data_IF_886562157802
#
_entry.id   IF_886562157802
#
_cell.length_a   1.000
_cell.length_b   1.000
_cell.length_c   1.000
_cell.angle_alpha   90.00
_cell.angle_beta   90.00
_cell.angle_gamma   90.00
#
_symmetry.space_group_name_H-M   'P 1'
#
loop_
_entity.id
_entity.type
_entity.pdbx_description
1 polymer ?
#
# COMPACT_ATOMS: atom_id res chain seq x y z
N UNK A 1 -19.98 -11.47 8.78
CA UNK A 1 -19.42 -10.40 10.37
C UNK A 1 -19.24 -9.45 10.14
N UNK A 2 -18.64 -8.46 9.67
CA UNK A 2 -18.53 -7.36 9.14
C UNK A 2 -18.68 -6.44 8.80
N UNK A 3 -19.71 -6.02 8.02
CA UNK A 3 -20.39 -4.93 7.50
C UNK A 3 -21.07 -4.02 8.58
N UNK A 4 -21.42 -4.75 9.96
CA UNK A 4 -21.77 -3.94 11.11
C UNK A 4 -20.53 -3.36 12.01
N UNK A 5 -19.62 -3.66 11.81
CA UNK A 5 -18.50 -3.13 12.33
C UNK A 5 -17.77 -2.22 11.79
N UNK A 6 -18.00 -2.31 10.40
CA UNK A 6 -17.29 -1.31 9.24
C UNK A 6 -18.16 -0.15 9.19
N UNK A 7 -19.74 -0.01 9.23
CA UNK A 7 -20.19 1.16 10.07
C UNK A 7 -20.26 2.00 11.06
N UNK A 8 -20.12 0.82 12.44
CA UNK A 8 -19.91 1.62 13.67
C UNK A 8 -18.33 2.31 13.48
N UNK A 9 -17.63 1.61 12.78
CA UNK A 9 -16.08 2.16 12.22
C UNK A 9 -15.94 3.60 11.53
N UNK A 10 -16.57 3.88 10.48
CA UNK A 10 -17.24 4.97 10.09
C UNK A 10 -17.74 5.91 10.90
N UNK A 11 -18.76 5.80 11.38
CA UNK A 11 -19.40 6.78 12.58
C UNK A 11 -18.52 6.94 13.68
N UNK A 12 -17.47 6.06 14.07
CA UNK A 12 -16.36 6.37 14.88
C UNK A 12 -15.22 7.24 14.34
N UNK A 13 -15.04 7.20 13.11
CA UNK A 13 -13.97 8.05 12.93
C UNK A 13 -14.84 8.99 12.53
N UNK A 14 -15.64 9.76 12.02
CA UNK A 14 -17.13 10.73 11.88
C UNK A 14 -16.67 11.29 13.01
N UNK A 15 -17.49 10.79 14.35
CA UNK A 15 -17.02 11.32 15.46
C UNK A 15 -16.05 12.35 15.83
N UNK A 16 -14.77 11.13 15.75
CA UNK A 16 -13.27 12.09 16.10
C UNK A 16 -12.69 12.87 15.12
N UNK A 17 -13.05 12.99 13.84
CA UNK A 17 -12.91 14.64 13.49
C UNK A 17 -14.04 15.36 13.49
N UNK A 18 -15.05 15.06 14.28
CA UNK A 18 -15.82 16.21 15.04
C UNK A 18 -15.13 16.72 16.63
N UNK A 19 -14.32 15.91 16.93
CA UNK A 19 -14.13 15.58 18.07
C UNK A 19 -12.52 16.50 18.13
N UNK A 20 -11.89 15.84 17.11
CA UNK A 20 -10.80 16.56 16.84
C UNK A 20 -10.54 17.24 15.29
N UNK A 21 -10.88 18.02 15.15
CA UNK A 21 -10.97 18.37 13.60
C UNK A 21 -9.58 19.04 12.46
N UNK A 22 -8.63 19.22 13.80
CA UNK A 22 -7.36 19.27 13.24
C UNK A 22 -6.37 18.59 13.20
N UNK A 23 -6.89 16.69 13.36
CA UNK A 23 -6.06 16.14 13.44
C UNK A 23 -5.84 15.14 12.15
N UNK A 24 -5.13 15.08 11.52
CA UNK A 24 -5.27 14.30 9.97
C UNK A 24 -5.75 12.63 10.26
N UNK A 25 -5.39 12.51 11.16
CA UNK A 25 -5.54 10.53 11.39
C UNK A 25 -7.64 10.36 10.94
N UNK A 26 -8.24 10.92 11.54
CA UNK A 26 -9.68 10.63 11.31
C UNK A 26 -9.63 10.59 10.11
N UNK A 27 -9.49 11.72 9.20
CA UNK A 27 -9.89 12.06 7.54
C UNK A 27 -9.04 10.55 6.92
N UNK A 28 -7.39 10.58 6.99
CA UNK A 28 -7.23 9.07 6.27
C UNK A 28 -7.57 7.81 6.95
N UNK A 29 -8.20 7.68 7.89
CA UNK A 29 -9.00 6.10 7.92
C UNK A 29 -10.07 6.36 7.83
N UNK A 30 -10.94 7.41 7.56
CA UNK A 30 -12.02 7.73 6.70
C UNK A 30 -12.51 7.20 5.12
N UNK A 31 -11.28 7.92 4.53
CA UNK A 31 -10.52 7.28 3.15
C UNK A 31 -10.05 6.23 2.87
N UNK A 32 -9.39 5.80 3.71
CA UNK A 32 -9.14 4.02 3.52
C UNK A 32 -10.54 3.05 3.88
N UNK A 33 -10.93 3.44 4.46
CA UNK A 33 -12.30 2.75 4.99
C UNK A 33 -13.61 2.88 3.50
N UNK A 34 -13.69 4.21 3.50
CA UNK A 34 -14.38 4.60 1.67
C UNK A 34 -14.20 3.28 1.12
N UNK A 35 -12.80 3.57 0.57
CA UNK A 35 -12.35 2.54 -0.37
C UNK A 35 -12.28 1.13 -0.23
N UNK A 36 -12.34 0.56 0.78
CA UNK A 36 -13.26 -0.85 1.05
C UNK A 36 -14.22 -0.98 1.00
N UNK A 37 -15.16 -0.01 1.16
CA UNK A 37 -16.54 -0.34 1.57
C UNK A 37 -17.69 0.15 0.62
N UNK A 38 -16.70 1.21 -0.45
CA UNK A 38 -18.12 2.29 -1.43
C UNK A 38 -17.46 1.77 -2.84
N UNK A 39 -18.24 1.31 -4.07
CA UNK A 39 -17.97 1.30 -5.31
C UNK A 39 -16.99 2.82 -5.82
N UNK A 40 -17.77 3.39 -5.45
CA UNK A 40 -16.89 4.49 -6.06
C UNK A 40 -15.61 5.54 -5.24
N UNK A 41 -14.56 5.84 -5.91
CA UNK A 41 -13.50 6.40 -5.04
C UNK A 41 -13.88 7.72 -4.69
N UNK A 42 -15.00 8.34 -5.12
CA UNK A 42 -15.08 10.01 -4.67
C UNK A 42 -15.07 10.49 -2.87
N UNK A 43 -16.20 9.17 -2.65
CA UNK A 43 -16.14 9.74 -1.13
C UNK A 43 -14.73 9.18 -0.32
N UNK A 44 -13.89 8.63 -0.40
CA UNK A 44 -12.48 8.11 -0.08
C UNK A 44 -11.87 10.08 -0.49
N UNK A 45 -11.71 9.99 -2.02
CA UNK A 45 -11.01 11.20 -1.71
C UNK A 45 -11.98 12.69 -0.92
N UNK A 46 -13.11 12.66 -0.58
CA UNK A 46 -13.84 13.88 0.19
C UNK A 46 -13.08 13.43 1.19
N UNK A 47 -12.99 12.60 1.82
CA UNK A 47 -12.22 12.56 3.03
C UNK A 47 -11.19 12.79 3.14
N UNK A 48 -10.37 12.86 2.00
CA UNK A 48 -8.74 13.43 1.98
C UNK A 48 -8.81 15.13 2.12
N UNK A 49 -9.85 16.00 1.32
CA UNK A 49 -9.94 17.02 1.17
C UNK A 49 -10.16 17.63 2.26
N UNK A 50 -11.55 16.89 2.89
CA UNK A 50 -11.85 17.18 4.33
C UNK A 50 -10.69 17.65 5.48
N UNK A 51 -9.85 16.63 5.03
CA UNK A 51 -8.31 16.64 5.93
C UNK A 51 -7.59 17.51 5.74
N UNK A 52 -7.24 17.58 4.49
CA UNK A 52 -6.19 18.95 4.21
C UNK A 52 -7.11 20.00 4.21
N UNK A 53 -8.44 20.43 3.99
CA UNK A 53 -8.78 22.21 5.02
C UNK A 53 -9.09 22.16 6.50
N UNK A 54 -9.08 21.33 6.91
CA UNK A 54 -9.15 21.29 8.59
C UNK A 54 -7.62 20.84 9.25
N UNK A 55 -6.55 20.15 8.66
CA UNK A 55 -5.66 19.48 9.37
C UNK A 55 -4.18 19.81 8.68
N UNK A 56 -4.83 20.27 7.81
CA UNK A 56 -3.35 20.87 6.82
C UNK A 56 -2.91 19.75 5.60
N UNK A 57 -2.23 20.32 4.48
CA UNK A 57 -1.50 19.32 3.45
C UNK A 57 -0.10 18.46 4.09
N UNK A 58 0.50 19.36 4.50
CA UNK A 58 1.64 18.56 5.25
C UNK A 58 1.31 17.57 6.39
N UNK A 59 0.51 17.78 7.21
CA UNK A 59 0.27 16.89 8.34
C UNK A 59 -0.61 15.51 7.86
N UNK A 60 -1.47 15.76 7.03
CA UNK A 60 -2.12 14.60 6.22
C UNK A 60 -0.93 13.32 5.31
N UNK A 61 -0.05 14.59 4.69
CA UNK A 61 0.95 14.01 3.49
C UNK A 61 2.22 13.56 4.71
N UNK A 62 2.62 13.98 5.36
CA UNK A 62 3.24 13.41 6.44
C UNK A 62 2.66 12.28 7.47
N UNK A 63 1.64 12.39 7.48
CA UNK A 63 1.16 10.89 8.03
C UNK A 63 0.67 9.79 7.18
N UNK A 64 0.43 10.39 6.02
CA UNK A 64 0.46 9.24 4.72
C UNK A 64 1.52 8.42 4.63
N UNK A 65 2.57 9.15 4.88
CA UNK A 65 4.11 8.79 3.92
C UNK A 65 4.40 8.36 5.35
N UNK A 66 4.25 8.20 6.82
CA UNK A 66 4.81 7.68 7.72
C UNK A 66 3.73 6.62 8.25
N UNK A 67 2.55 6.31 7.93
CA UNK A 67 1.79 5.29 8.69
C UNK A 67 1.60 4.63 7.82
N UNK A 68 1.04 4.65 6.58
CA UNK A 68 0.91 3.81 5.29
C UNK A 68 1.70 3.53 4.42
N UNK A 69 2.95 4.17 4.22
CA UNK A 69 4.27 3.34 3.67
C UNK A 69 4.42 2.02 3.84
N UNK A 70 4.13 1.24 4.77
CA UNK A 70 4.36 -0.33 4.82
C UNK A 70 3.60 -1.25 3.90
N UNK A 71 2.27 -0.47 3.75
CA UNK A 71 1.24 -1.65 2.99
C UNK A 71 0.27 -0.25 1.26
N UNK A 72 0.36 0.55 1.85
CA UNK A 72 -0.63 1.58 0.76
C UNK A 72 0.58 2.41 -0.09
N UNK A 73 1.34 1.67 -0.75
CA UNK A 73 1.70 2.23 -1.52
C UNK A 73 1.34 2.00 -2.73
N UNK A 74 0.45 1.58 -2.81
CA UNK A 74 -0.64 1.03 -4.04
C UNK A 74 -1.92 2.35 -4.00
N UNK A 75 -2.07 2.68 -2.77
CA UNK A 75 -3.03 3.95 -3.09
C UNK A 75 -2.59 5.14 -3.39
N UNK A 76 -1.19 5.67 -3.18
CA UNK A 76 -0.54 6.55 -3.99
C UNK A 76 -1.13 6.28 -5.46
N UNK A 77 -1.00 5.00 -6.09
CA UNK A 77 -1.29 4.89 -7.24
C UNK A 77 -2.63 4.57 -7.85
N UNK A 78 -3.65 4.89 -7.05
CA UNK A 78 -4.88 4.48 -6.86
C UNK A 78 -5.42 6.34 -7.12
N UNK A 79 -4.97 6.65 -6.39
CA UNK A 79 -5.61 8.16 -6.05
C UNK A 79 -5.06 8.93 -7.24
N UNK A 80 -3.85 8.43 -7.44
CA UNK A 80 -3.15 8.98 -8.66
C UNK A 80 -3.70 9.90 -10.20
N UNK A 81 -4.95 9.05 -10.66
CA UNK A 81 -5.79 9.75 -11.36
C UNK A 81 -6.63 10.57 -11.06
N UNK A 82 -6.91 11.18 -9.84
CA UNK A 82 -7.93 11.96 -9.64
C UNK A 82 -6.83 13.49 -9.30
N UNK A 83 -7.95 14.40 -10.29
CA UNK A 83 -7.15 16.02 -10.70
C UNK A 83 -6.28 16.78 -9.33
N UNK A 84 -7.28 16.40 -8.15
CA UNK A 84 -6.72 17.06 -7.37
C UNK A 84 -6.09 16.62 -6.18
N UNK A 85 -6.03 15.12 -6.04
CA UNK A 85 -4.62 14.48 -5.72
C UNK A 85 -3.72 14.73 -6.63
N UNK A 86 -3.52 14.63 -7.98
CA UNK A 86 -2.33 15.08 -8.69
C UNK A 86 -1.95 16.54 -8.21
N UNK A 87 -2.61 17.14 -8.46
CA UNK A 87 -1.74 18.44 -8.12
C UNK A 87 -1.10 18.52 -6.97
N UNK A 88 -1.96 18.29 -5.69
CA UNK A 88 -1.43 18.60 -4.09
C UNK A 88 -0.01 17.32 -3.99
N UNK A 89 -0.04 16.28 -4.38
CA UNK A 89 0.67 15.23 -3.97
C UNK A 89 2.12 15.48 -4.95
N UNK A 90 2.13 16.22 -6.12
CA UNK A 90 3.07 16.54 -7.77
C UNK A 90 3.79 17.35 -6.34
N UNK A 91 3.00 18.17 -6.09
CA UNK A 91 3.76 19.86 -5.55
C UNK A 91 4.59 19.43 -4.11
N UNK A 92 4.06 18.15 -3.35
CA UNK A 92 4.30 18.33 -2.12
C UNK A 92 5.84 17.34 -1.96
N UNK A 93 7.13 17.74 -0.97
CA UNK A 93 8.15 17.33 -0.86
C UNK A 93 7.91 16.45 0.39
N UNK A 94 7.77 15.41 0.05
CA UNK A 94 7.74 14.14 0.97
C UNK A 94 8.98 14.11 1.50
N UNK A 95 10.13 14.41 1.84
CA UNK A 95 11.17 14.61 2.23
C UNK A 95 11.49 15.48 3.50
N UNK A 96 10.64 16.52 2.78
CA UNK A 96 10.46 17.71 3.76
C UNK A 96 9.55 17.37 4.94
N UNK A 97 8.17 16.66 4.56
CA UNK A 97 7.69 16.00 5.98
C UNK A 97 8.03 14.97 6.65
N UNK A 98 8.98 14.62 6.60
CA UNK A 98 9.73 13.50 7.23
C UNK A 98 9.44 11.98 6.45
N UNK A 99 9.11 11.95 5.53
CA UNK A 99 9.04 10.65 4.93
C UNK A 99 10.42 10.53 4.44
N UNK A 100 10.99 8.61 4.75
CA UNK A 100 11.74 8.56 4.42
C UNK A 100 12.52 8.03 2.81
N UNK A 101 13.81 8.35 2.64
CA UNK A 101 13.92 7.97 1.36
C UNK A 101 13.50 6.71 0.32
N UNK A 102 13.24 6.11 0.77
CA UNK A 102 13.31 4.84 0.35
C UNK A 102 11.26 5.18 -0.11
N UNK A 103 10.85 5.24 0.76
CA UNK A 103 9.14 5.54 0.86
C UNK A 103 9.06 6.61 -0.14
N UNK A 104 9.82 7.74 0.32
CA UNK A 104 9.44 8.70 -0.88
C UNK A 104 9.41 8.28 -2.34
N UNK A 105 11.00 7.83 -2.74
CA UNK A 105 10.97 7.32 -4.25
C UNK A 105 10.24 6.57 -4.59
N UNK A 106 9.57 5.69 -3.61
CA UNK A 106 8.44 4.43 -3.98
C UNK A 106 6.95 5.26 -3.97
N UNK A 107 6.61 5.83 -3.55
CA UNK A 107 5.45 6.76 -3.63
C UNK A 107 5.46 7.30 -5.30
N UNK A 108 6.39 8.60 -5.27
CA UNK A 108 6.89 8.86 -6.67
C UNK A 108 6.84 7.89 -7.82
N UNK A 109 7.43 6.53 -7.82
CA UNK A 109 7.04 5.74 -8.51
C UNK A 109 5.67 5.00 -9.06
N UNK A 110 5.27 4.89 -7.76
CA UNK A 110 3.56 4.32 -7.74
C UNK A 110 2.65 5.35 -8.23
N UNK A 111 3.10 7.10 -7.64
CA UNK A 111 2.26 7.94 -8.42
C UNK A 111 2.38 8.46 -9.55
N UNK A 112 3.69 8.43 -10.28
CA UNK A 112 3.82 8.32 -11.83
C UNK A 112 3.34 7.38 -12.99
N UNK A 113 2.96 6.10 -12.12
CA UNK A 113 2.92 4.72 -12.83
C UNK A 113 1.00 4.95 -12.62
N UNK A 114 0.70 5.43 -11.31
CA UNK A 114 -1.08 5.48 -11.74
C UNK A 114 -1.85 6.67 -12.66
N UNK A 115 -0.76 7.56 -12.51
CA UNK A 115 -0.63 8.60 -13.93
C UNK A 115 -0.51 8.64 -15.28
N UNK A 116 0.08 7.53 -15.39
CA UNK A 116 0.70 6.57 -16.86
C UNK A 116 1.64 7.51 -17.24
N UNK A 117 2.40 7.95 -16.52
CA UNK A 117 3.90 8.19 -16.61
C UNK A 117 5.22 7.36 -16.12
N UNK A 118 4.82 6.18 -17.52
CA UNK A 118 5.59 5.58 -17.12
C UNK A 118 7.49 5.78 -17.13
N UNK A 119 7.59 6.51 -17.76
CA UNK A 119 8.94 6.85 -17.88
C UNK A 119 9.43 7.60 -16.24
N UNK A 120 8.84 8.58 -15.78
CA UNK A 120 9.08 9.09 -14.34
C UNK A 120 8.82 7.69 -13.37
N UNK A 121 7.92 7.09 -13.73
CA UNK A 121 7.41 5.73 -12.84
C UNK A 121 8.60 5.29 -12.20
N UNK A 122 9.49 4.76 -13.78
CA UNK A 122 10.85 3.76 -13.61
C UNK A 122 11.99 4.35 -13.49
N UNK A 123 12.22 5.69 -13.31
CA UNK A 123 13.33 6.74 -13.03
C UNK A 123 13.38 7.07 -11.82
N UNK A 124 12.03 7.03 -10.70
CA UNK A 124 11.78 6.77 -9.49
C UNK A 124 11.84 5.20 -8.64
N UNK A 125 11.44 4.14 -9.68
CA UNK A 125 11.83 2.95 -9.28
C UNK A 125 13.07 2.73 -9.08
N UNK A 126 14.23 3.74 -9.90
CA UNK A 126 15.27 3.07 -9.80
C UNK A 126 16.53 3.73 -8.58
N UNK A 127 15.80 4.69 -8.40
CA UNK A 127 16.02 5.62 -7.12
C UNK A 127 15.66 4.86 -5.64
N UNK A 128 14.22 4.26 -5.69
CA UNK A 128 14.08 3.46 -4.49
C UNK A 128 14.78 2.14 -4.53
N UNK A 129 15.10 1.58 -5.60
CA UNK A 129 15.59 0.23 -5.78
C UNK A 129 17.27 0.45 -5.21
N UNK A 130 17.84 1.67 -5.33
CA UNK A 130 19.37 2.04 -5.02
C UNK A 130 19.26 2.29 -2.91
N UNK A 131 18.37 2.95 -2.77
CA UNK A 131 18.51 2.93 -1.64
C UNK A 131 17.72 1.49 -0.77
N UNK A 132 16.71 0.82 -1.07
CA UNK A 132 15.86 -0.58 -0.51
C UNK A 132 17.11 -1.43 -0.53
N UNK A 133 18.25 -1.46 -2.09
CA UNK A 133 19.08 -2.52 -1.90
C UNK A 133 19.78 -2.33 -1.03
N UNK A 134 20.76 -0.96 -0.58
CA UNK A 134 21.53 -0.49 0.81
C UNK A 134 21.11 -0.79 1.96
N UNK A 135 19.65 -0.59 2.11
CA UNK A 135 18.99 -0.52 3.41
C UNK A 135 18.87 -1.98 3.82
N UNK A 136 18.85 -3.09 2.54
CA UNK A 136 18.59 -4.70 2.77
C UNK A 136 19.47 -4.93 3.49
N UNK A 137 20.66 -4.38 2.44
CA UNK A 137 21.83 -5.44 2.90
C UNK A 137 22.31 -4.57 4.10
N UNK A 138 22.54 -3.33 4.37
CA UNK A 138 22.94 -2.78 6.04
C UNK A 138 22.25 -3.25 7.54
N UNK A 139 21.02 -4.13 7.14
CA UNK A 139 20.05 -5.03 8.12
C UNK A 139 19.77 -6.47 7.98
N UNK A 140 20.59 -6.70 6.66
CA UNK A 140 20.89 -7.92 6.68
C UNK A 140 21.45 -8.87 7.69
N UNK A 141 22.39 -8.32 8.27
CA UNK A 141 23.25 -8.82 9.71
C UNK A 141 22.58 -8.92 10.77
N UNK A 142 21.81 -7.53 11.11
CA UNK A 142 20.61 -8.33 12.51
C UNK A 142 19.83 -9.26 12.26
N UNK A 143 19.74 -9.86 11.16
CA UNK A 143 18.34 -10.76 10.89
C UNK A 143 18.97 -12.42 11.55
N UNK A 144 19.89 -12.25 12.60
CA UNK A 144 20.78 -13.69 13.22
C UNK A 144 19.18 -14.05 13.91
N UNK A 145 19.71 -15.14 14.84
CA UNK A 145 18.47 -16.25 15.57
C UNK A 145 17.51 -15.29 16.35
N UNK A 146 18.50 -14.93 17.04
CA UNK A 146 18.23 -13.13 17.54
C UNK A 146 17.32 -12.03 18.01
N UNK A 147 17.22 -11.99 16.32
CA UNK A 147 16.34 -11.31 15.17
C UNK A 147 14.62 -10.75 16.01
N UNK A 148 14.42 -9.80 16.46
CA UNK A 148 12.77 -9.53 16.94
C UNK A 148 11.81 -9.73 16.07
N UNK A 149 10.67 -10.32 16.14
CA UNK A 149 9.70 -10.17 15.63
C UNK A 149 9.42 -8.82 14.52
N UNK A 150 9.79 -7.84 15.70
CA UNK A 150 9.63 -6.45 14.96
C UNK A 150 10.51 -6.30 13.87
N UNK A 151 11.45 -6.28 14.03
CA UNK A 151 12.90 -6.47 12.81
C UNK A 151 12.87 -6.93 11.41
N UNK A 152 12.43 -8.50 12.35
CA UNK A 152 11.74 -9.35 10.73
C UNK A 152 10.59 -8.79 10.11
N UNK A 153 9.94 -8.14 11.28
CA UNK A 153 8.25 -7.42 9.66
C UNK A 153 9.10 -6.58 8.95
N UNK A 154 9.55 -5.37 9.81
CA UNK A 154 10.38 -4.25 9.32
C UNK A 154 11.49 -4.63 7.85
N UNK A 155 12.04 -5.91 8.09
CA UNK A 155 13.05 -6.31 7.16
C UNK A 155 12.23 -7.17 5.78
N UNK A 156 10.78 -7.73 6.50
CA UNK A 156 10.18 -8.44 5.34
C UNK A 156 9.77 -6.84 4.24
N UNK A 157 8.99 -5.88 4.97
CA UNK A 157 8.91 -5.18 4.49
C UNK A 157 9.48 -3.95 3.51
N UNK A 158 11.00 -3.94 4.22
CA UNK A 158 11.89 -3.38 3.13
C UNK A 158 12.26 -4.48 1.86
N UNK A 159 11.93 -5.99 1.94
CA UNK A 159 12.07 -6.75 0.59
C UNK A 159 11.20 -6.85 0.18
N UNK A 160 9.98 -6.80 0.37
CA UNK A 160 8.92 -6.23 -0.64
C UNK A 160 8.59 -4.92 -1.19
N UNK A 161 9.09 -4.03 -0.79
CA UNK A 161 9.43 -2.57 -1.15
C UNK A 161 9.97 -2.79 -2.63
N UNK A 162 11.63 -3.27 -1.87
CA UNK A 162 12.52 -4.13 -2.91
C UNK A 162 12.11 -4.50 -4.26
N UNK A 163 11.05 -5.21 -3.96
CA UNK A 163 10.45 -6.14 -5.09
C UNK A 163 9.69 -5.51 -5.84
N UNK A 164 8.88 -3.94 -5.70
CA UNK A 164 8.33 -3.02 -5.94
C UNK A 164 8.78 -2.54 -6.91
N UNK A 165 10.17 -2.13 -6.29
CA UNK A 165 10.77 -1.37 -7.27
C UNK A 165 11.50 -2.61 -8.32
N UNK A 166 12.15 -2.86 -8.13
CA UNK A 166 12.44 -4.20 -9.36
C UNK A 166 11.47 -4.57 -10.30
N UNK A 167 10.08 -4.54 -10.03
CA UNK A 167 8.80 -4.42 -10.72
C UNK A 167 8.55 -3.46 -11.98
N UNK A 168 8.72 -2.29 -10.89
CA UNK A 168 8.75 -0.68 -11.59
C UNK A 168 9.88 -0.68 -12.77
N UNK A 169 11.21 -1.56 -12.73
CA UNK A 169 11.71 -1.56 -13.51
C UNK A 169 11.75 -2.61 -14.69
N UNK A 170 11.08 -3.66 -14.14
CA UNK A 170 10.81 -5.15 -15.52
C UNK A 170 11.63 -5.79 -15.20
N UNK A 171 12.20 -5.90 -13.67
CA UNK A 171 13.40 -6.71 -13.34
C UNK A 171 12.58 -7.61 -12.30
N UNK A 172 12.15 -8.59 -13.52
CA UNK A 172 10.87 -9.67 -13.02
C UNK A 172 11.45 -10.54 -12.36
N UNK A 173 13.00 -11.21 -12.63
CA UNK A 173 13.30 -12.16 -11.64
C UNK A 173 13.92 -11.45 -10.41
N UNK A 174 14.49 -10.56 -10.46
CA UNK A 174 14.64 -9.52 -8.81
C UNK A 174 13.90 -9.42 -8.03
N UNK A 175 12.61 -9.01 -8.68
CA UNK A 175 11.26 -8.43 -8.08
C UNK A 175 10.42 -9.90 -7.25
N UNK A 176 10.42 -10.80 -7.75
CA UNK A 176 10.21 -11.96 -7.42
C UNK A 176 10.92 -12.74 -6.49
N UNK A 177 12.18 -12.82 -6.52
CA UNK A 177 13.31 -12.91 -5.59
C UNK A 177 13.06 -12.16 -4.27
N UNK A 178 13.36 -11.00 -4.19
CA UNK A 178 12.96 -9.71 -3.00
C UNK A 178 12.06 -9.84 -2.91
N UNK A 179 10.33 -10.00 -3.07
CA UNK A 179 9.08 -10.15 -3.02
C UNK A 179 8.84 -11.75 -2.34
N UNK A 180 9.81 -12.54 -2.20
CA UNK A 180 9.77 -14.02 -1.69
C UNK A 180 10.11 -14.22 -1.21
N UNK A 181 11.61 -13.55 -0.80
CA UNK A 181 12.51 -13.44 0.17
C UNK A 181 11.71 -12.98 1.75
N UNK A 182 11.08 -11.30 1.50
CA UNK A 182 9.96 -11.40 2.37
C UNK A 182 9.35 -11.88 2.97
N UNK A 183 8.69 -12.61 2.24
CA UNK A 183 7.28 -13.62 2.77
C UNK A 183 8.29 -14.84 3.37
N UNK A 184 9.10 -15.05 3.16
CA UNK A 184 10.56 -16.71 4.03
C UNK A 184 10.60 -15.46 5.33
N UNK A 185 11.20 -14.92 5.03
CA UNK A 185 11.28 -13.69 5.93
C UNK A 185 10.65 -13.70 7.76
N UNK A 186 9.21 -13.80 7.64
CA UNK A 186 7.98 -13.85 8.83
C UNK A 186 7.96 -15.32 9.24
N UNK A 187 8.26 -16.01 10.10
CA UNK A 187 7.98 -17.20 11.09
C UNK A 187 7.15 -17.67 10.62
N UNK A 188 6.69 -18.70 10.06
CA UNK A 188 5.31 -19.69 10.00
C UNK A 188 4.29 -19.46 11.82
N UNK A 189 3.35 -19.13 11.72
CA UNK A 189 2.62 -19.28 13.04
C UNK A 189 2.83 -17.51 13.73
N UNK A 190 3.91 -16.96 13.34
CA UNK A 190 4.47 -15.96 14.56
C UNK A 190 3.74 -14.28 13.39
N UNK A 191 2.92 -13.43 13.93
CA UNK A 191 2.32 -12.06 13.81
C UNK A 191 1.70 -12.53 12.06
N UNK A 192 0.20 -13.01 12.49
CA UNK A 192 -0.70 -13.07 10.95
C UNK A 192 -0.78 -12.01 10.32
N UNK A 193 -0.80 -10.58 10.92
CA UNK A 193 -1.10 -9.56 10.27
C UNK A 193 0.14 -9.23 9.57
N UNK A 194 1.31 -9.20 9.92
CA UNK A 194 2.41 -8.77 9.09
C UNK A 194 2.91 -9.67 7.93
N UNK A 195 2.36 -10.88 8.32
CA UNK A 195 2.77 -11.80 7.68
C UNK A 195 1.81 -11.97 6.45
N UNK A 196 0.78 -11.81 6.68
CA UNK A 196 -0.80 -11.37 5.49
C UNK A 196 -0.15 -10.48 4.53
N UNK A 197 0.88 -9.39 5.08
CA UNK A 197 1.10 -8.14 4.29
C UNK A 197 1.93 -8.69 3.77
N UNK A 198 3.03 -8.89 3.69
CA UNK A 198 4.41 -9.43 2.85
C UNK A 198 3.85 -10.82 1.85
N UNK A 199 2.34 -11.08 1.92
CA UNK A 199 2.20 -12.28 1.12
C UNK A 199 0.83 -11.46 0.71
N UNK A 200 0.07 -10.11 0.80
CA UNK A 200 -0.71 -9.50 -0.46
C UNK A 200 0.01 -9.05 -1.20
N UNK A 201 1.68 -8.15 -0.83
CA UNK A 201 2.77 -7.72 -1.62
C UNK A 201 3.09 -8.50 -2.79
N UNK A 202 3.52 -9.64 -2.29
CA UNK A 202 3.89 -10.50 -3.42
C UNK A 202 2.84 -10.48 -4.89
N UNK A 203 1.50 -10.71 -3.85
CA UNK A 203 0.05 -10.91 -4.74
C UNK A 203 0.03 -9.89 -5.95
N UNK A 204 0.56 -8.40 -5.78
CA UNK A 204 0.13 -7.62 -6.41
C UNK A 204 1.26 -7.48 -6.89
N UNK A 205 2.83 -7.55 -6.84
CA UNK A 205 4.05 -7.58 -7.29
C UNK A 205 3.82 -8.35 -8.58
N UNK A 206 3.40 -9.91 -8.17
CA UNK A 206 2.51 -10.82 -9.72
C UNK A 206 2.01 -10.02 -10.21
N UNK A 207 1.15 -9.58 -10.06
CA UNK A 207 -0.14 -8.84 -10.82
C UNK A 207 0.44 -7.80 -11.54
N UNK A 208 1.62 -6.73 -11.15
CA UNK A 208 2.16 -6.02 -11.81
C UNK A 208 2.89 -6.16 -12.84
N UNK A 209 3.75 -7.33 -12.59
CA UNK A 209 4.18 -7.91 -13.80
C UNK A 209 3.66 -8.75 -14.80
N UNK A 210 2.62 -8.86 -14.88
CA UNK A 210 1.54 -9.52 -16.13
C UNK A 210 1.50 -10.78 -15.57
N UNK A 211 2.06 -11.41 -14.38
CA UNK A 211 1.82 -13.39 -13.97
C UNK A 211 0.27 -13.00 -13.19
N UNK A 212 -0.81 -12.79 -14.34
CA UNK A 212 -1.93 -12.75 -13.73
C UNK A 212 -2.88 -14.16 -12.98
N UNK A 213 -2.29 -15.55 -13.56
CA UNK A 213 -2.43 -16.52 -12.67
C UNK A 213 -2.37 -16.73 -11.82
N UNK A 214 -1.28 -16.24 -11.54
CA UNK A 214 0.13 -16.82 -10.09
C UNK A 214 -0.73 -15.56 -9.12
N UNK A 215 -0.53 -14.25 -10.00
CA UNK A 215 -1.48 -13.44 -8.81
C UNK A 215 -2.33 -13.51 -8.41
N UNK A 216 -3.73 -13.97 -9.04
CA UNK A 216 -4.84 -14.53 -8.90
C UNK A 216 -4.94 -15.73 -7.80
N UNK A 217 -4.30 -16.64 -7.81
CA UNK A 217 -4.19 -18.07 -7.15
C UNK A 217 -3.12 -17.74 -5.45
N UNK A 218 -2.36 -16.64 -5.83
CA UNK A 218 -1.84 -15.88 -4.52
C UNK A 218 -2.64 -15.47 -3.76
N UNK A 219 -3.23 -14.17 -4.57
CA UNK A 219 -4.39 -13.83 -3.57
C UNK A 219 -5.44 -14.16 -3.06
N UNK A 220 -6.12 -14.94 -3.74
CA UNK A 220 -7.15 -15.55 -3.60
C UNK A 220 -6.71 -16.68 -2.49
N UNK A 221 -5.56 -17.01 -2.15
CA UNK A 221 -5.61 -18.16 -0.95
C UNK A 221 -4.77 -17.05 0.42
N UNK A 222 -4.51 -16.05 0.08
CA UNK A 222 -3.97 -14.89 0.96
C UNK A 222 -5.19 -14.26 1.46
N UNK A 223 -5.78 -13.93 0.79
CA UNK A 223 -6.89 -12.89 1.12
C UNK A 223 -8.63 -14.20 1.87
N UNK A 224 -8.29 -15.29 2.19
CA UNK A 224 -9.08 -16.15 2.28
C UNK A 224 -9.24 -16.03 4.11
N UNK A 225 -7.65 -15.23 4.51
CA UNK A 225 -7.28 -15.11 5.91
C UNK A 225 -7.45 -14.31 6.33
N UNK A 226 -7.98 -13.54 7.34
CA UNK A 226 -8.53 -12.55 7.89
C UNK A 226 -7.57 -11.30 7.86
N UNK A 227 -7.34 -9.96 6.64
CA UNK A 227 -6.28 -9.03 6.70
C UNK A 227 -6.86 -7.36 6.64
N UNK A 228 -5.57 -6.60 6.57
CA UNK A 228 -6.32 -5.04 6.22
C UNK A 228 -6.17 -5.09 4.79
N UNK A 229 -6.08 -5.87 3.88
CA UNK A 229 -6.82 -5.70 2.38
C UNK A 229 -7.63 -6.26 2.15
N UNK A 230 -8.87 -5.46 1.49
CA UNK A 230 -9.97 -5.98 1.07
C UNK A 230 -9.67 -6.07 -0.42
N UNK A 231 -9.87 -7.41 -1.00
CA UNK A 231 -9.69 -7.52 -2.29
C UNK A 231 -11.05 -6.78 -3.04
N UNK A 232 -11.27 -6.23 -2.92
CA UNK A 232 -12.93 -4.62 -3.49
C UNK A 232 -12.09 -3.16 -3.72
N UNK A 233 -10.70 -3.63 -3.36
CA UNK A 233 -9.74 -2.39 -2.99
C UNK A 233 -9.16 -2.23 -4.86
N UNK A 234 -9.42 -3.27 -5.27
CA UNK A 234 -8.51 -3.63 -6.63
C UNK A 234 -9.48 -3.11 -7.64
N UNK A 235 -10.58 -2.90 -7.40
CA UNK A 235 -11.53 -2.07 -8.66
C UNK A 235 -11.31 -0.53 -9.38
N UNK A 236 -10.23 0.14 -7.84
CA UNK A 236 -9.84 1.48 -8.22
C UNK A 236 -8.51 1.00 -8.60
N UNK A 237 -8.39 0.19 -9.03
CA UNK A 237 -6.84 0.14 -9.54
C UNK A 237 -6.25 0.00 -10.81
N UNK A 238 -5.49 1.10 -11.51
CA UNK A 238 -6.18 1.03 -12.93
C UNK A 238 -5.07 0.15 -13.76
N UNK A 239 -4.40 -0.84 -12.90
CA UNK A 239 -3.40 -2.15 -13.93
C UNK A 239 -4.15 -3.19 -13.16
N UNK A 240 -4.43 -3.15 -11.69
CA UNK A 240 -4.96 -4.44 -11.63
C UNK A 240 -6.51 -4.58 -11.18
N UNK A 241 -7.07 -4.21 -11.72
CA UNK A 241 -9.30 -3.47 -11.57
C UNK A 241 -9.05 -5.26 -12.26
N UNK A 242 -8.60 -5.42 -13.44
CA UNK A 242 -8.77 -6.76 -14.27
C UNK A 242 -8.94 -8.16 -13.74
N UNK A 243 -8.40 -8.25 -12.48
CA UNK A 243 -7.78 -8.99 -11.63
C UNK A 243 -9.26 -9.89 -11.20
N UNK A 244 -9.91 -8.66 -10.75
CA UNK A 244 -11.66 -9.07 -10.43
C UNK A 244 -12.19 -9.53 -10.84
N UNK A 245 -12.23 -9.92 -12.46
CA UNK A 245 -12.83 -10.55 -13.32
C UNK A 245 -12.63 -12.15 -13.22
N UNK A 246 -11.76 -12.64 -12.33
CA UNK A 246 -11.58 -13.98 -11.91
C UNK A 246 -12.73 -14.34 -10.81
N UNK A 247 -13.27 -15.21 -11.35
CA UNK A 247 -14.65 -15.99 -9.70
C UNK A 247 -14.06 -15.66 -8.68
N UNK A 248 -12.85 -16.63 -8.61
CA UNK A 248 -11.96 -16.57 -7.24
C UNK A 248 -11.73 -15.54 -6.29
N UNK A 249 -11.11 -14.14 -6.78
CA UNK A 249 -11.04 -12.81 -6.53
C UNK A 249 -12.58 -12.55 -5.88
N UNK A 250 -13.67 -12.85 -7.29
CA UNK A 250 -15.01 -11.98 -7.12
C UNK A 250 -15.72 -13.03 -5.70
N UNK A 251 -15.51 -13.88 -5.82
CA UNK A 251 -16.10 -14.17 -4.76
C UNK A 251 -15.63 -13.70 -3.02
N UNK A 252 -14.65 -13.64 -2.89
CA UNK A 252 -14.03 -13.12 -1.80
C UNK A 252 -14.71 -11.51 -1.69
N UNK A 253 -15.24 -10.39 -2.63
CA UNK A 253 -15.41 -9.55 -2.49
C UNK A 253 -16.71 -9.37 -2.22
N UNK A 254 -17.46 -10.85 -2.42
CA UNK A 254 -19.20 -10.81 -1.90
C UNK A 254 -19.17 -11.36 -0.40
N UNK A 255 -17.96 -11.92 0.22
CA UNK A 255 -18.10 -12.20 1.73
C UNK A 255 -18.57 -11.15 2.70
N UNK A 256 -19.45 -10.86 3.39
CA UNK A 256 -19.73 -9.76 4.52
C UNK A 256 -19.70 -10.17 5.85
#
# INVERSE_FOLDING_TARGET
MALGRYRDAAARFDRAVGIAPDRPGGYLFQSWLRLTSEEEIGPALDAIDAGWERAGEDQVFGLMGRYLSQIDWWLTRVLSRDRRYRRLFGAADLLALGVDSAAHYLHRAQFHRGAGDTERARVYSDSARMVLEARVALHRERDGDDATVLERSRQAARLAHLGLAYAGLGREADALAAATEGVDHIPAGHDAVHGSEARIQLGLILGMLGERERAIRHLAATLAEPSSFRVEMLRHDPELSSLLQDPRLRALAVRR
#
